data_IF_821023681250
#
_entry.id   IF_821023681250
#
_cell.length_a   1.000
_cell.length_b   1.000
_cell.length_c   1.000
_cell.angle_alpha   90.00
_cell.angle_beta   90.00
_cell.angle_gamma   90.00
#
_symmetry.space_group_name_H-M   'P 1'
#
loop_
_entity.id
_entity.type
_entity.pdbx_description
1 polymer ?
#
# COMPACT_ATOMS: atom_id res chain seq x y z
N UNK A 1 3.65 -10.95 -11.02
CA UNK A 1 5.02 -9.77 -10.08
C UNK A 1 3.72 -8.85 -9.82
N UNK A 2 3.11 -8.63 -8.62
CA UNK A 2 2.30 -7.52 -8.34
C UNK A 2 2.78 -6.25 -7.64
N UNK A 3 1.93 -5.05 -8.00
CA UNK A 3 2.28 -3.81 -7.71
C UNK A 3 1.42 -3.56 -6.27
N UNK A 4 2.47 -3.37 -5.15
CA UNK A 4 1.73 -2.88 -3.79
C UNK A 4 1.79 -1.90 -3.41
N UNK A 5 0.83 -0.88 -2.95
CA UNK A 5 1.31 0.16 -3.07
C UNK A 5 0.45 1.01 -1.87
N UNK A 6 1.10 1.43 -0.95
CA UNK A 6 0.71 1.90 0.31
C UNK A 6 0.43 4.00 0.16
N UNK A 7 -0.54 4.21 0.23
CA UNK A 7 -1.06 5.46 0.21
C UNK A 7 -0.70 6.09 1.91
N UNK A 8 -0.01 7.20 1.92
CA UNK A 8 0.37 7.70 3.17
C UNK A 8 -0.18 9.30 3.02
N UNK A 9 0.59 9.76 4.71
CA UNK A 9 0.57 11.21 4.84
C UNK A 9 1.47 11.64 5.77
N UNK A 10 2.46 12.62 5.72
CA UNK A 10 3.23 13.04 6.95
C UNK A 10 2.16 13.57 8.23
N UNK A 11 1.26 13.92 8.29
CA UNK A 11 0.52 14.37 9.06
C UNK A 11 -0.57 13.08 9.69
N UNK A 12 -0.50 11.42 9.32
CA UNK A 12 -0.93 10.87 9.16
C UNK A 12 -0.59 9.72 10.24
N UNK A 13 -1.48 9.78 11.90
CA UNK A 13 -0.82 9.02 12.95
C UNK A 13 -0.93 7.77 12.65
N UNK A 14 -1.86 6.79 12.17
CA UNK A 14 -1.81 5.38 11.80
C UNK A 14 -0.99 5.09 10.76
N UNK A 15 -0.31 5.76 9.96
CA UNK A 15 0.58 5.34 9.14
C UNK A 15 1.68 5.54 9.62
N UNK A 16 1.95 6.21 10.61
CA UNK A 16 3.67 5.77 11.17
C UNK A 16 3.75 4.61 12.03
N UNK A 17 2.24 3.95 12.44
CA UNK A 17 2.32 2.31 12.81
C UNK A 17 2.57 1.50 11.39
N UNK A 18 1.95 1.54 10.52
CA UNK A 18 1.70 1.28 9.23
C UNK A 18 3.42 0.82 8.78
N UNK A 19 4.36 2.35 9.02
CA UNK A 19 5.36 1.82 8.19
C UNK A 19 6.30 0.52 8.40
N UNK A 20 6.04 0.10 9.92
CA UNK A 20 7.21 -0.53 10.77
C UNK A 20 6.46 -2.32 9.73
N UNK A 21 4.78 -2.20 9.73
CA UNK A 21 4.03 -2.94 8.68
C UNK A 21 4.97 -3.50 7.82
N UNK A 22 4.61 -2.06 6.78
CA UNK A 22 4.96 -2.27 5.50
C UNK A 22 6.16 -2.21 5.36
N UNK A 23 7.41 -2.05 5.82
CA UNK A 23 9.06 -2.04 5.70
C UNK A 23 8.79 -3.52 5.74
N UNK A 24 8.46 -4.69 6.81
CA UNK A 24 8.55 -5.93 7.20
C UNK A 24 8.21 -6.48 5.90
N UNK A 25 6.97 -5.92 5.80
CA UNK A 25 6.40 -7.16 4.30
C UNK A 25 7.33 -6.52 3.52
N UNK A 26 7.75 -5.33 2.81
CA UNK A 26 8.44 -5.14 1.69
C UNK A 26 10.16 -5.75 1.82
N UNK A 27 10.44 -5.98 3.31
CA UNK A 27 11.97 -6.62 3.41
C UNK A 27 11.32 -8.37 3.02
N UNK A 28 10.33 -8.83 3.18
CA UNK A 28 10.09 -10.59 3.19
C UNK A 28 9.90 -10.58 1.25
N UNK A 29 8.80 -9.81 1.04
CA UNK A 29 8.14 -9.46 -0.55
C UNK A 29 8.61 -9.06 -1.27
N UNK A 30 9.70 -8.04 -1.01
CA UNK A 30 9.60 -7.56 -2.44
C UNK A 30 11.37 -7.43 -3.64
N UNK A 31 11.50 -9.08 -3.17
CA UNK A 31 12.06 -9.63 -4.24
C UNK A 31 11.15 -10.20 -5.38
N UNK A 32 9.82 -10.04 -5.00
CA UNK A 32 8.94 -11.33 -6.35
C UNK A 32 7.88 -9.93 -6.13
N UNK A 33 7.62 -8.73 -5.47
CA UNK A 33 6.87 -8.41 -6.01
C UNK A 33 7.68 -6.64 -5.88
N UNK A 34 6.94 -5.33 -6.44
CA UNK A 34 6.98 -4.26 -6.63
C UNK A 34 5.94 -3.34 -4.90
N UNK A 35 6.74 -2.95 -4.20
CA UNK A 35 6.07 -2.09 -3.32
C UNK A 35 6.66 -0.47 -3.31
N UNK A 36 5.88 -0.12 -3.37
CA UNK A 36 5.84 1.64 -4.12
C UNK A 36 4.61 2.36 -3.23
N UNK A 37 5.37 3.45 -2.55
CA UNK A 37 4.98 4.46 -1.48
C UNK A 37 4.37 5.62 -2.29
N UNK A 38 3.17 6.24 -1.71
CA UNK A 38 2.62 7.82 -2.54
C UNK A 38 2.20 8.33 -1.55
N UNK A 39 2.91 9.66 -1.11
CA UNK A 39 2.02 10.15 -0.06
C UNK A 39 1.24 11.52 -0.92
N UNK A 40 0.22 11.23 -0.92
CA UNK A 40 -0.85 12.17 -1.22
C UNK A 40 -0.65 13.37 -1.33
N UNK A 41 -0.22 14.18 -0.35
CA UNK A 41 0.14 15.50 -0.30
C UNK A 41 0.89 15.84 -1.71
N UNK A 42 2.47 14.76 -2.26
CA UNK A 42 2.56 15.20 -2.80
C UNK A 42 2.83 14.10 -3.81
N UNK A 43 2.10 13.80 -4.35
CA UNK A 43 1.81 12.43 -5.51
C UNK A 43 1.99 13.02 -7.00
N UNK A 44 2.91 12.68 -7.47
CA UNK A 44 3.14 13.30 -8.87
C UNK A 44 2.98 11.98 -9.94
N UNK A 45 2.49 11.11 -9.28
CA UNK A 45 1.93 9.62 -10.16
C UNK A 45 0.70 9.59 -10.76
N UNK A 46 -0.65 10.16 -9.54
CA UNK A 46 -1.98 10.32 -9.91
C UNK A 46 -2.27 9.06 -9.86
N UNK A 47 -1.72 7.83 -9.10
CA UNK A 47 -1.84 7.06 -8.33
C UNK A 47 -3.24 7.17 -7.25
N UNK A 48 -3.17 8.04 -6.56
CA UNK A 48 -4.18 8.58 -5.34
C UNK A 48 -5.77 8.44 -6.31
N UNK A 49 -5.56 9.34 -7.25
CA UNK A 49 -6.92 9.36 -7.95
C UNK A 49 -6.91 8.48 -8.69
N UNK A 50 -5.95 8.01 -9.58
CA UNK A 50 -6.77 6.63 -10.20
C UNK A 50 -7.62 4.93 -9.34
N UNK A 51 -6.71 5.08 -8.25
CA UNK A 51 -7.82 4.20 -7.70
C UNK A 51 -8.18 4.90 -5.86
N UNK A 52 -8.94 6.08 -6.13
CA UNK A 52 -10.23 6.61 -5.75
C UNK A 52 -9.45 6.51 -4.12
N UNK A 53 -8.71 7.03 -3.97
CA UNK A 53 -7.98 6.92 -2.60
C UNK A 53 -8.22 8.12 -1.84
N UNK A 54 -9.13 8.00 -1.03
CA UNK A 54 -9.91 9.40 0.02
C UNK A 54 -8.98 9.55 1.37
N UNK A 55 -8.37 8.56 2.15
CA UNK A 55 -8.12 8.57 3.61
C UNK A 55 -6.70 7.69 3.35
N UNK A 56 -6.10 8.08 4.37
CA UNK A 56 -4.54 7.18 4.69
C UNK A 56 -4.66 6.58 6.28
N UNK A 57 -3.39 5.47 6.12
CA UNK A 57 -3.04 5.06 5.04
C UNK A 57 -4.55 4.10 4.22
N UNK A 58 -4.01 3.82 3.24
CA UNK A 58 -4.51 2.89 2.26
C UNK A 58 -3.89 2.01 1.40
N UNK A 59 -4.06 1.47 1.65
CA UNK A 59 -3.21 -0.15 0.48
C UNK A 59 -3.93 -0.71 -0.69
N UNK A 60 -3.39 -0.65 -1.64
CA UNK A 60 -3.74 -1.42 -3.38
C UNK A 60 -2.71 -2.09 -3.66
N UNK A 61 -3.62 -3.72 -4.06
CA UNK A 61 -2.83 -4.39 -4.62
C UNK A 61 -2.76 -4.95 -6.25
N UNK A 62 -2.44 -4.37 -6.69
CA UNK A 62 -2.56 -4.47 -8.05
C UNK A 62 -1.67 -6.07 -8.55
N UNK A 63 -2.66 -7.07 -9.44
CA UNK A 63 -2.39 -8.00 -9.72
C UNK A 63 -2.16 -7.80 -11.46
N UNK A 64 -1.57 -9.33 -11.39
CA UNK A 64 -0.58 -9.19 -13.06
C UNK A 64 -2.02 -8.79 -14.23
N UNK A 65 -2.93 -9.60 -14.34
CA UNK A 65 -4.44 -9.32 -14.71
C UNK A 65 -4.69 -7.92 -14.73
N UNK A 66 -4.42 -6.85 -13.80
CA UNK A 66 -4.79 -5.24 -13.56
C UNK A 66 -5.71 -5.19 -12.87
N UNK A 67 -6.42 -6.72 -12.27
CA UNK A 67 -7.29 -6.55 -11.16
C UNK A 67 -6.94 -5.75 -9.91
N UNK A 68 -7.38 -5.49 -9.10
CA UNK A 68 -7.09 -4.78 -8.03
C UNK A 68 -8.01 -4.55 -6.56
N UNK A 69 -7.35 -5.19 -5.52
CA UNK A 69 -8.70 -4.54 -4.00
C UNK A 69 -7.20 -3.82 -3.48
N UNK A 70 -8.40 -2.88 -2.50
CA UNK A 70 -7.66 -1.45 -1.88
C UNK A 70 -8.24 -1.80 -0.96
N UNK A 71 -7.55 -1.74 0.19
CA UNK A 71 -7.85 -1.93 1.66
C UNK A 71 -7.61 -0.47 2.46
N UNK A 72 -8.47 0.14 3.48
CA UNK A 72 -8.22 1.44 3.79
C UNK A 72 -7.93 1.00 5.40
N UNK A 73 -7.03 1.71 5.77
CA UNK A 73 -6.49 1.64 7.39
C UNK A 73 -5.62 1.05 7.29
N UNK A 74 -4.82 0.90 8.76
CA UNK A 74 -3.39 0.64 8.48
C UNK A 74 -3.87 -0.89 8.98
N UNK A 75 -3.34 -1.89 8.64
CA UNK A 75 -3.00 -3.82 8.90
C UNK A 75 -2.51 -4.39 9.48
N UNK A 76 -2.73 -5.07 9.97
CA UNK A 76 -1.81 -5.93 10.98
C UNK A 76 -1.13 -6.70 9.52
N UNK A 77 0.24 -7.33 10.07
CA UNK A 77 1.03 -7.75 9.41
C UNK A 77 0.35 -9.03 8.33
N UNK A 78 -0.24 -9.77 9.31
CA UNK A 78 -0.66 -10.99 8.35
C UNK A 78 -1.87 -10.46 7.74
N UNK A 79 -2.62 -9.66 7.84
CA UNK A 79 -3.85 -9.20 6.71
C UNK A 79 -3.02 -8.48 5.72
N UNK A 80 -2.01 -7.88 6.02
CA UNK A 80 -1.36 -6.99 4.61
C UNK A 80 -1.04 -8.44 3.75
N UNK A 81 -0.41 -9.31 4.06
CA UNK A 81 0.56 -10.77 3.88
C UNK A 81 -0.69 -11.28 2.69
N UNK A 82 -1.86 -11.35 3.47
CA UNK A 82 -3.04 -12.05 2.31
C UNK A 82 -3.57 -11.46 1.81
N UNK A 83 -3.20 -10.31 1.82
CA UNK A 83 -3.47 -9.14 0.59
C UNK A 83 -2.55 -9.12 -0.53
N UNK A 84 -1.56 -9.29 0.00
CA UNK A 84 -0.23 -9.69 -1.15
C UNK A 84 -0.87 -11.21 -2.01
N UNK A 85 -0.80 -12.05 -0.83
CA UNK A 85 -0.67 -13.57 -1.68
C UNK A 85 -2.58 -14.19 -2.28
N UNK A 86 -3.20 -13.03 -1.93
CA UNK A 86 -4.61 -12.94 -2.53
C UNK A 86 -4.72 -12.50 -3.68
#
# INVERSE_FOLDING_TARGET
MKDVIKFHAEWCSPCRYYKTVWNEAKEKHGAVHNFIEVDIDNDNTGLAEKFGVRSVPTTVVVKENKDFQKQVGALAYGDLEKLIKG
#
